data_IF_820407724543
#
_entry.id   IF_820407724543
#
_cell.length_a   1.000
_cell.length_b   1.000
_cell.length_c   1.000
_cell.angle_alpha   90.00
_cell.angle_beta   90.00
_cell.angle_gamma   90.00
#
_symmetry.space_group_name_H-M   'P 1'
#
loop_
_entity.id
_entity.type
_entity.pdbx_description
1 polymer ?
#
# COMPACT_ATOMS: atom_id res chain seq x y z
N UNK A 1 -11.47 -22.80 -11.18
CA UNK A 1 -11.18 -21.14 -11.51
C UNK A 1 -12.46 -20.85 -12.20
N UNK A 2 -13.24 -19.60 -11.94
CA UNK A 2 -14.05 -18.93 -12.53
C UNK A 2 -13.86 -18.01 -13.46
N UNK A 3 -14.14 -17.86 -14.45
CA UNK A 3 -13.44 -17.15 -15.26
C UNK A 3 -14.21 -15.96 -14.74
N UNK A 4 -12.91 -14.78 -14.44
CA UNK A 4 -13.22 -13.36 -13.68
C UNK A 4 -13.50 -12.46 -14.88
N UNK A 5 -15.16 -11.69 -14.30
CA UNK A 5 -15.65 -11.26 -15.74
C UNK A 5 -14.74 -9.94 -15.96
N UNK A 6 -14.52 -10.02 -17.35
CA UNK A 6 -13.60 -8.54 -17.84
C UNK A 6 -14.40 -7.59 -18.22
N UNK A 7 -14.01 -6.49 -17.94
CA UNK A 7 -14.77 -5.02 -17.57
C UNK A 7 -13.64 -4.30 -18.38
N UNK A 8 -14.84 -3.74 -19.28
CA UNK A 8 -13.43 -2.35 -20.02
C UNK A 8 -13.85 -1.51 -19.20
N UNK A 9 -12.78 -0.92 -18.98
CA UNK A 9 -12.05 0.17 -18.30
C UNK A 9 -11.65 1.24 -18.40
N UNK A 10 -11.38 2.02 -18.76
CA UNK A 10 -10.70 3.67 -19.02
C UNK A 10 -10.73 4.57 -17.85
N UNK A 11 -9.05 4.58 -18.01
CA UNK A 11 -8.27 5.49 -16.52
C UNK A 11 -8.27 7.02 -17.33
N UNK A 12 -9.28 8.09 -16.81
CA UNK A 12 -9.70 8.94 -17.17
C UNK A 12 -8.76 9.83 -16.68
N UNK A 13 -8.16 9.81 -15.09
CA UNK A 13 -7.40 10.37 -14.27
C UNK A 13 -6.41 9.38 -14.14
N UNK A 14 -5.25 9.43 -14.03
CA UNK A 14 -4.02 8.68 -13.15
C UNK A 14 -3.89 9.36 -11.97
N UNK A 15 -3.58 10.88 -11.83
CA UNK A 15 -3.23 11.62 -10.63
C UNK A 15 -1.59 11.26 -10.46
N UNK A 16 -0.98 12.08 -9.34
CA UNK A 16 0.71 11.57 -8.93
C UNK A 16 0.54 10.95 -7.60
N UNK A 17 1.57 10.64 -7.05
CA UNK A 17 2.06 10.01 -6.27
C UNK A 17 2.69 11.01 -5.37
N UNK A 18 1.80 10.79 -3.89
CA UNK A 18 2.03 11.19 -3.03
C UNK A 18 2.96 10.56 -2.31
N UNK A 19 4.26 11.13 -1.59
CA UNK A 19 5.49 10.79 -0.85
C UNK A 19 4.75 10.13 0.73
N UNK A 20 4.17 10.82 1.49
CA UNK A 20 3.59 10.51 2.60
C UNK A 20 2.64 9.58 2.40
N UNK A 21 1.73 9.29 1.62
CA UNK A 21 0.82 8.25 1.53
C UNK A 21 1.35 6.71 1.05
N UNK A 22 2.17 6.79 0.12
CA UNK A 22 3.18 5.94 -1.01
C UNK A 22 4.03 5.12 0.06
N UNK A 23 4.76 6.25 0.84
CA UNK A 23 6.15 5.73 1.36
C UNK A 23 6.42 6.50 2.58
N UNK A 24 5.07 6.59 2.85
CA UNK A 24 5.44 6.70 4.40
C UNK A 24 4.51 5.25 5.44
N UNK A 25 4.51 5.92 6.76
CA UNK A 25 4.10 4.68 7.85
C UNK A 25 2.86 3.63 7.14
N UNK A 26 1.91 4.36 6.44
CA UNK A 26 0.64 3.73 6.28
C UNK A 26 0.37 3.07 4.59
N UNK A 27 1.66 3.46 4.28
CA UNK A 27 2.05 2.88 2.65
C UNK A 27 1.30 1.39 2.53
N UNK A 28 0.85 0.29 3.29
CA UNK A 28 0.07 -0.64 3.24
C UNK A 28 -1.46 -0.23 2.57
N UNK A 29 -1.94 0.80 3.10
CA UNK A 29 -3.65 0.74 2.83
C UNK A 29 -3.02 1.39 1.38
N UNK A 30 -2.21 2.16 0.83
CA UNK A 30 -2.08 2.80 -0.76
C UNK A 30 -1.44 1.74 -1.96
N UNK A 31 -1.19 0.25 -1.75
CA UNK A 31 -0.84 -0.78 -2.60
C UNK A 31 -1.68 -1.45 -2.83
N UNK A 32 -1.83 -2.14 -4.29
CA UNK A 32 -2.61 -3.58 -4.03
C UNK A 32 -1.67 -4.12 -4.75
N UNK A 33 -1.90 -5.58 -4.08
CA UNK A 33 -0.93 -6.64 -4.68
C UNK A 33 -1.82 -7.29 -5.59
N UNK A 34 -1.19 -7.86 -6.97
CA UNK A 34 -1.79 -8.48 -7.98
C UNK A 34 -1.54 -10.26 -8.36
N UNK A 35 -2.28 -11.17 -8.64
CA UNK A 35 -1.76 -12.70 -8.67
C UNK A 35 -0.93 -13.32 -9.22
N UNK A 36 -0.31 -12.44 -9.98
CA UNK A 36 0.26 -12.28 -11.18
C UNK A 36 2.57 -12.19 -10.33
N UNK A 37 2.44 -11.85 -8.48
CA UNK A 37 3.70 -11.10 -8.56
C UNK A 37 4.45 -11.95 -7.54
N UNK A 38 4.05 -12.99 -7.75
CA UNK A 38 5.12 -14.27 -7.15
C UNK A 38 5.82 -14.85 -7.49
N UNK A 39 6.76 -13.64 -7.79
CA UNK A 39 8.13 -14.48 -8.49
C UNK A 39 8.71 -14.45 -7.09
N UNK A 40 9.58 -15.25 -6.45
CA UNK A 40 11.01 -15.10 -5.72
C UNK A 40 9.96 -14.47 -4.30
N UNK A 41 8.95 -14.91 -3.34
CA UNK A 41 8.38 -14.37 -2.17
C UNK A 41 8.08 -13.21 -1.94
N UNK A 42 8.02 -12.01 -3.44
CA UNK A 42 8.50 -10.81 -3.12
C UNK A 42 6.71 -10.32 -3.56
N UNK A 43 6.16 -9.78 -3.62
CA UNK A 43 4.86 -9.07 -3.42
C UNK A 43 4.75 -7.50 -4.23
N UNK A 44 4.76 -7.22 -5.33
CA UNK A 44 4.99 -6.33 -6.08
C UNK A 44 3.46 -5.10 -5.67
N UNK A 45 3.44 -4.03 -5.80
CA UNK A 45 2.27 -3.20 -5.37
C UNK A 45 2.04 -2.46 -6.41
N UNK A 46 0.75 -2.10 -6.66
CA UNK A 46 0.59 -1.35 -7.56
C UNK A 46 -0.25 0.02 -6.90
N UNK A 47 0.07 1.38 -7.16
CA UNK A 47 -0.20 2.21 -5.95
C UNK A 47 -1.33 2.53 -6.36
N UNK A 48 -2.23 2.98 -5.65
CA UNK A 48 -3.69 3.70 -5.23
C UNK A 48 -3.61 4.61 -5.46
N UNK A 49 -3.63 6.07 -6.03
CA UNK A 49 -3.40 6.93 -6.04
C UNK A 49 -4.68 8.00 -5.64
N UNK A 50 -4.29 8.79 -4.77
CA UNK A 50 -5.39 9.63 -4.51
C UNK A 50 -5.86 10.67 -5.33
N UNK A 51 -7.22 11.19 -6.05
CA UNK A 51 -7.71 11.41 -7.37
C UNK A 51 -7.85 11.05 -8.01
N UNK A 52 -7.17 9.50 -8.50
CA UNK A 52 -7.73 8.80 -9.73
C UNK A 52 -8.65 8.47 -9.81
N UNK A 53 -8.68 8.67 -11.03
CA UNK A 53 -11.06 8.30 -11.97
C UNK A 53 -10.63 7.15 -12.48
N UNK A 54 -11.69 6.59 -12.67
CA UNK A 54 -11.44 5.35 -14.18
C UNK A 54 -13.14 5.46 -14.72
N UNK A 55 -12.81 5.33 -15.45
CA UNK A 55 -14.56 5.20 -15.76
C UNK A 55 -14.97 3.93 -16.82
N UNK A 56 -16.28 3.43 -16.32
CA UNK A 56 -16.67 1.78 -16.21
C UNK A 56 -18.20 2.05 -17.08
N UNK A 57 -18.36 1.18 -17.89
CA UNK A 57 -19.46 0.69 -18.82
C UNK A 57 -20.06 -0.32 -18.20
N UNK A 58 -21.47 0.15 -17.47
CA UNK A 58 -22.51 -1.09 -17.11
C UNK A 58 -23.65 -1.13 -17.72
N UNK A 59 -23.78 -1.72 -18.45
CA UNK A 59 -25.35 -2.08 -19.10
C UNK A 59 -25.81 -0.82 -20.03
N UNK A 60 -24.85 -0.04 -20.26
CA UNK A 60 -25.23 1.44 -21.17
C UNK A 60 -24.77 2.76 -20.35
N UNK A 61 -24.46 2.08 -18.60
CA UNK A 61 -24.42 3.31 -17.78
C UNK A 61 -23.23 3.72 -17.49
N UNK A 62 -22.54 4.89 -17.82
CA UNK A 62 -21.50 5.10 -17.72
C UNK A 62 -20.91 5.59 -15.46
N UNK A 63 -20.14 4.35 -15.55
CA UNK A 63 -20.35 4.59 -13.72
C UNK A 63 -18.39 5.38 -14.20
N UNK A 64 -18.68 6.50 -12.77
CA UNK A 64 -17.16 7.16 -12.50
C UNK A 64 -16.63 6.63 -11.33
N UNK A 65 -15.59 5.88 -11.28
CA UNK A 65 -15.03 5.69 -9.71
C UNK A 65 -14.02 6.81 -9.89
N UNK A 66 -14.18 7.39 -8.45
CA UNK A 66 -13.23 8.41 -8.05
C UNK A 66 -12.56 8.29 -6.54
N UNK A 67 -11.19 8.41 -6.63
CA UNK A 67 -10.63 7.78 -5.30
C UNK A 67 -10.26 9.03 -4.59
N UNK A 68 -10.64 9.00 -3.47
CA UNK A 68 -10.43 10.12 -2.35
C UNK A 68 -10.09 10.07 -1.17
N UNK A 69 -9.38 10.60 -0.02
CA UNK A 69 -8.98 10.68 1.24
C UNK A 69 -10.49 10.39 2.05
N UNK A 70 -10.13 9.43 2.91
CA UNK A 70 -10.62 8.92 3.76
C UNK A 70 -10.10 7.74 5.13
N UNK A 71 -10.40 7.23 5.95
CA UNK A 71 -9.82 7.02 7.13
C UNK A 71 -10.05 6.00 7.18
N UNK A 72 -9.22 4.87 7.72
CA UNK A 72 -9.97 3.35 7.65
C UNK A 72 -8.98 2.98 9.98
N UNK A 73 -9.55 1.84 10.26
CA UNK A 73 -9.37 1.69 11.23
C UNK A 73 -7.24 1.44 11.61
N UNK A 74 -6.91 1.20 10.02
CA UNK A 74 -5.76 1.59 10.44
C UNK A 74 -4.84 3.06 9.21
N UNK A 75 -5.52 3.78 9.85
CA UNK A 75 -4.67 4.86 9.29
C UNK A 75 -5.50 5.93 8.06
N UNK A 76 -4.61 7.04 7.44
CA UNK A 76 -5.21 7.00 6.57
C UNK A 76 -5.33 5.97 5.06
N UNK A 77 -6.44 6.22 4.50
CA UNK A 77 -6.56 5.40 3.97
C UNK A 77 -7.58 5.88 2.40
N UNK A 78 -7.44 4.81 1.27
CA UNK A 78 -8.46 5.33 0.11
C UNK A 78 -9.86 4.91 0.26
N UNK A 79 -10.47 6.63 0.62
CA UNK A 79 -12.22 6.29 -0.10
C UNK A 79 -12.42 5.93 -1.47
N UNK A 80 -13.58 5.80 -1.66
CA UNK A 80 -14.15 5.20 -3.14
C UNK A 80 -15.20 6.13 -3.34
N UNK A 81 -15.65 6.94 -4.23
CA UNK A 81 -17.01 7.71 -4.45
C UNK A 81 -17.23 7.26 -5.88
N UNK A 82 -18.31 6.62 -6.57
CA UNK A 82 -18.83 6.74 -7.36
C UNK A 82 -19.78 7.70 -7.96
N UNK A 83 -20.38 7.39 -9.13
CA UNK A 83 -21.49 9.02 -10.03
C UNK A 83 -21.25 8.06 -11.18
N UNK A 84 -22.75 7.85 -11.58
CA UNK A 84 -23.51 7.73 -12.69
C UNK A 84 -24.70 8.01 -12.80
N UNK A 85 -24.25 9.32 -13.85
CA UNK A 85 -25.89 10.35 -14.12
C UNK A 85 -25.68 10.98 -13.06
N UNK A 86 -26.83 12.03 -12.53
CA UNK A 86 -27.14 12.41 -11.01
C UNK A 86 -26.94 12.01 -9.85
N UNK A 87 -26.77 10.34 -9.88
CA UNK A 87 -26.67 9.58 -8.49
C UNK A 87 -24.82 9.47 -7.75
N UNK A 88 -25.07 9.86 -6.95
CA UNK A 88 -23.55 9.79 -6.75
C UNK A 88 -23.86 8.86 -5.02
N UNK A 89 -22.25 7.71 -4.79
CA UNK A 89 -22.44 7.13 -3.25
C UNK A 89 -21.85 8.61 -2.20
N UNK A 90 -22.02 7.59 -1.23
CA UNK A 90 -21.13 7.92 0.23
C UNK A 90 -19.99 7.77 -0.39
N UNK A 91 -19.12 8.34 0.85
CA UNK A 91 -17.43 7.56 0.31
C UNK A 91 -17.50 6.15 0.97
N UNK A 92 -17.34 5.18 0.73
CA UNK A 92 -17.04 3.83 0.90
C UNK A 92 -15.36 3.38 0.57
N UNK A 93 -14.79 2.71 1.96
CA UNK A 93 -13.49 2.14 1.53
C UNK A 93 -13.06 0.95 0.76
N UNK A 94 -14.67 0.45 0.31
CA UNK A 94 -13.71 -0.18 -0.68
C UNK A 94 -14.75 0.28 -2.34
N UNK A 95 -13.74 -0.06 -3.80
CA UNK A 95 -14.46 0.74 -4.99
C UNK A 95 -15.42 -0.74 -5.05
N UNK A 96 -16.29 -1.67 -4.89
CA UNK A 96 -17.23 -2.65 -4.92
C UNK A 96 -17.85 -1.64 -4.39
N UNK A 97 -18.47 -1.62 -2.85
CA UNK A 97 -19.31 -0.87 -2.01
C UNK A 97 -20.06 0.53 -2.53
N UNK A 98 -18.71 1.00 -3.48
CA UNK A 98 -18.87 2.50 -3.64
C UNK A 98 -19.99 2.00 -5.06
N UNK A 99 -19.47 1.20 -6.33
CA UNK A 99 -20.19 0.95 -7.59
C UNK A 99 -21.48 0.24 -7.04
N UNK A 100 -21.59 -0.60 -5.91
CA UNK A 100 -22.86 -1.40 -6.04
C UNK A 100 -23.89 0.04 -5.27
N UNK A 101 -23.53 0.81 -4.79
CA UNK A 101 -24.30 1.56 -3.96
C UNK A 101 -25.56 2.50 -4.79
N UNK A 102 -24.52 2.95 -6.47
CA UNK A 102 -24.97 3.36 -7.08
C UNK A 102 -25.64 2.99 -8.18
N UNK A 103 -25.34 1.20 -8.62
CA UNK A 103 -25.63 0.30 -9.46
C UNK A 103 -27.13 -0.04 -8.93
N UNK A 104 -27.38 -0.02 -7.75
CA UNK A 104 -28.40 -0.85 -7.28
C UNK A 104 -29.70 0.46 -7.18
N UNK A 105 -29.10 1.49 -7.10
CA UNK A 105 -30.41 2.71 -7.09
C UNK A 105 -30.83 2.62 -8.62
N UNK A 106 -29.85 2.35 -9.76
CA UNK A 106 -30.25 2.54 -11.13
C UNK A 106 -30.62 1.50 -11.33
N UNK A 107 -30.40 0.44 -11.17
CA UNK A 107 -31.00 -1.13 -12.02
C UNK A 107 -31.64 -1.77 -10.94
N UNK A 108 -32.07 -1.55 -9.55
CA UNK A 108 -32.83 -2.37 -8.77
C UNK A 108 -32.81 -4.13 -8.66
N UNK A 109 -31.36 -3.96 -8.82
CA UNK A 109 -30.84 -5.39 -8.86
C UNK A 109 -29.55 -5.30 -7.99
N UNK A 110 -29.31 -6.06 -6.93
CA UNK A 110 -27.95 -6.23 -6.33
C UNK A 110 -26.77 -7.25 -7.00
N UNK A 111 -25.75 -6.44 -8.02
CA UNK A 111 -24.99 -7.10 -8.35
C UNK A 111 -23.57 -7.18 -8.13
N UNK A 112 -22.51 -8.00 -7.55
CA UNK A 112 -21.54 -7.75 -7.11
C UNK A 112 -20.63 -7.72 -7.75
N UNK A 113 -19.21 -6.68 -7.72
CA UNK A 113 -18.38 -6.33 -8.67
C UNK A 113 -16.97 -6.36 -7.73
N UNK A 114 -15.80 -7.20 -8.46
CA UNK A 114 -14.59 -7.20 -8.15
C UNK A 114 -13.81 -5.25 -8.20
N UNK A 115 -13.77 -5.19 -7.24
CA UNK A 115 -12.88 -3.58 -6.77
C UNK A 115 -11.86 -3.20 -7.88
N UNK A 116 -10.88 -4.59 -7.45
CA UNK A 116 -9.85 -4.07 -8.29
C UNK A 116 -10.03 -4.32 -10.23
N UNK A 117 -11.14 -5.26 -10.60
CA UNK A 117 -11.31 -5.02 -11.89
C UNK A 117 -12.03 -4.20 -12.59
N UNK A 118 -12.77 -3.54 -11.59
CA UNK A 118 -13.74 -2.09 -11.74
C UNK A 118 -12.70 -1.21 -12.17
N UNK A 119 -11.74 -1.20 -11.21
CA UNK A 119 -10.70 0.13 -11.11
C UNK A 119 -9.87 0.08 -11.98
N UNK A 120 -9.64 -1.04 -12.67
CA UNK A 120 -9.00 -1.44 -13.86
C UNK A 120 -7.42 -2.19 -14.18
N UNK A 121 -7.05 -2.61 -12.40
CA UNK A 121 -5.48 -2.88 -12.08
C UNK A 121 -5.64 -4.14 -12.57
N UNK A 122 -6.91 -4.82 -13.34
CA UNK A 122 -6.41 -6.06 -13.99
C UNK A 122 -6.02 -5.94 -15.07
N UNK A 123 -5.97 -4.61 -15.80
CA UNK A 123 -5.93 -4.22 -17.01
C UNK A 123 -4.28 -3.72 -17.23
N UNK A 124 -3.82 -4.73 -18.14
CA UNK A 124 -2.12 -4.45 -18.01
C UNK A 124 -1.53 -2.88 -18.51
N UNK A 125 -2.31 -2.09 -19.16
CA UNK A 125 -1.99 -1.27 -19.81
C UNK A 125 -2.44 0.22 -18.93
N UNK A 126 -3.41 -0.04 -17.68
CA UNK A 126 -3.82 0.91 -17.09
C UNK A 126 -2.55 0.79 -15.43
N UNK A 127 -2.70 -0.67 -15.36
CA UNK A 127 -1.30 -1.12 -14.12
C UNK A 127 0.24 -0.19 -14.69
N UNK A 128 0.84 -0.53 -15.99
CA UNK A 128 1.92 -0.37 -16.54
C UNK A 128 2.17 1.82 -16.17
N UNK A 129 0.72 2.17 -17.03
CA UNK A 129 0.87 3.91 -16.37
C UNK A 129 0.73 3.97 -15.53
N UNK A 130 0.46 3.00 -14.04
CA UNK A 130 0.34 3.61 -12.68
C UNK A 130 1.70 3.26 -12.31
N UNK A 131 2.54 2.69 -12.66
CA UNK A 131 4.03 2.44 -12.04
C UNK A 131 5.20 3.24 -12.72
N UNK A 132 4.79 3.74 -14.51
CA UNK A 132 5.17 4.23 -14.95
C UNK A 132 6.47 5.46 -14.21
N UNK A 133 5.77 5.85 -13.47
CA UNK A 133 6.23 7.31 -12.87
C UNK A 133 6.71 6.95 -11.41
N UNK A 134 6.68 6.27 -11.14
CA UNK A 134 7.17 5.69 -9.74
C UNK A 134 8.85 5.94 -9.32
N UNK A 135 9.61 6.46 -8.42
CA UNK A 135 10.79 6.51 -8.00
C UNK A 135 11.68 5.15 -7.72
N UNK A 136 10.43 4.10 -6.79
CA UNK A 136 10.78 2.94 -7.03
C UNK A 136 8.98 2.23 -6.13
N UNK A 137 8.95 0.98 -6.78
CA UNK A 137 7.72 0.50 -6.66
C UNK A 137 7.83 -0.46 -5.59
N UNK A 138 6.94 -0.06 -4.54
CA UNK A 138 7.06 -0.79 -3.18
C UNK A 138 6.90 -1.78 -3.31
N UNK A 139 7.15 -2.80 -2.64
CA UNK A 139 7.09 -4.02 -2.74
C UNK A 139 6.86 -4.84 -0.99
N UNK A 140 6.44 -5.88 -1.11
CA UNK A 140 6.21 -6.63 -0.10
C UNK A 140 7.12 -7.75 0.35
N UNK A 141 7.24 -8.62 0.90
CA UNK A 141 7.29 -9.83 1.15
C UNK A 141 7.30 -10.67 2.66
N UNK A 142 6.91 -12.12 2.58
CA UNK A 142 6.14 -12.79 3.73
C UNK A 142 7.50 -13.31 4.35
N UNK A 143 7.70 -12.67 5.97
CA UNK A 143 8.33 -13.66 6.65
C UNK A 143 7.98 -14.52 8.00
N UNK A 144 7.68 -15.81 7.66
CA UNK A 144 6.67 -16.64 7.99
C UNK A 144 5.10 -15.73 8.05
N UNK A 145 4.82 -15.06 8.97
CA UNK A 145 3.64 -14.50 9.22
C UNK A 145 3.40 -12.66 9.38
N UNK A 146 4.61 -12.48 9.34
CA UNK A 146 5.09 -10.90 9.06
C UNK A 146 5.04 -10.81 7.70
N UNK A 147 4.08 -9.42 7.41
CA UNK A 147 4.46 -8.47 5.68
C UNK A 147 5.45 -7.66 6.48
N UNK A 148 6.25 -7.20 5.84
CA UNK A 148 7.10 -6.11 5.59
C UNK A 148 7.24 -5.73 4.04
N UNK A 149 7.08 -4.18 4.44
CA UNK A 149 6.98 -3.47 3.10
C UNK A 149 8.09 -2.88 2.54
N UNK A 150 8.60 -2.81 1.83
CA UNK A 150 9.68 -2.33 1.42
C UNK A 150 9.62 -1.13 0.49
N UNK A 151 10.02 -0.03 0.70
CA UNK A 151 9.31 1.56 0.18
C UNK A 151 10.51 2.01 -0.32
N UNK A 152 11.67 2.20 0.25
CA UNK A 152 12.80 2.56 -0.75
C UNK A 152 14.51 1.87 -0.22
N UNK A 153 15.01 1.32 -1.27
CA UNK A 153 16.39 0.72 -0.72
C UNK A 153 17.39 1.42 -0.02
N UNK A 154 17.54 2.88 -0.16
CA UNK A 154 18.70 3.62 0.08
C UNK A 154 20.04 2.93 0.14
N UNK A 155 20.74 3.63 -0.76
CA UNK A 155 21.99 2.61 -0.75
C UNK A 155 23.29 3.26 -0.42
N UNK A 156 24.27 2.61 0.51
CA UNK A 156 25.55 3.10 0.80
C UNK A 156 26.39 2.12 0.54
N UNK A 157 27.50 2.46 0.32
CA UNK A 157 28.66 1.25 0.46
C UNK A 157 29.61 1.14 1.98
N UNK A 158 28.52 1.50 2.86
CA UNK A 158 29.54 1.24 4.01
C UNK A 158 28.74 0.14 4.71
N UNK A 159 29.68 -0.63 5.16
CA UNK A 159 29.16 -2.16 5.25
C UNK A 159 28.20 -1.90 7.07
N UNK A 160 29.11 -1.27 7.33
CA UNK A 160 28.58 -0.98 8.93
C UNK A 160 27.46 -0.54 9.29
N UNK A 161 26.82 0.03 7.91
CA UNK A 161 25.48 0.13 7.81
C UNK A 161 24.63 -0.97 7.48
N UNK A 162 24.85 -1.60 7.22
CA UNK A 162 24.27 -3.42 6.16
C UNK A 162 24.21 -2.56 4.94
N UNK A 163 25.27 -1.83 4.23
CA UNK A 163 24.76 -1.26 3.12
C UNK A 163 23.68 -0.13 2.89
N UNK A 164 22.71 0.24 3.94
CA UNK A 164 21.86 1.08 3.83
C UNK A 164 22.57 2.31 3.89
N UNK A 165 21.69 3.32 3.30
CA UNK A 165 21.76 5.20 2.70
C UNK A 165 21.00 6.10 3.23
N UNK A 166 20.54 6.96 2.88
CA UNK A 166 19.63 8.16 2.96
C UNK A 166 18.55 7.70 2.12
N UNK A 167 17.68 7.57 2.72
CA UNK A 167 16.71 7.13 2.00
C UNK A 167 15.67 6.05 2.48
N UNK A 168 16.46 4.88 2.55
CA UNK A 168 15.88 3.68 3.08
C UNK A 168 14.75 3.90 3.85
N UNK A 169 13.93 3.04 3.80
CA UNK A 169 12.32 2.90 4.36
C UNK A 169 12.05 1.71 4.23
N UNK A 170 10.92 1.04 5.40
CA UNK A 170 10.58 -0.20 5.31
C UNK A 170 9.67 0.50 6.31
N UNK A 171 8.22 -0.85 6.15
CA UNK A 171 7.37 -0.49 7.27
C UNK A 171 6.90 -2.05 7.41
N UNK A 172 6.12 -2.72 8.83
CA UNK A 172 5.36 -3.58 8.72
C UNK A 172 4.68 -3.43 10.09
N UNK A 173 3.42 -4.35 10.13
CA UNK A 173 1.96 -4.43 11.05
C UNK A 173 2.66 -5.22 12.20
N UNK A 174 2.42 -5.13 13.40
CA UNK A 174 2.90 -5.90 14.11
C UNK A 174 2.15 -5.82 15.40
N UNK A 175 1.96 -6.70 16.78
CA UNK A 175 1.21 -6.47 18.28
C UNK A 175 2.44 -5.91 18.89
N UNK A 176 2.04 -4.69 19.47
CA UNK A 176 3.15 -4.15 20.84
C UNK A 176 2.70 -3.27 21.62
N UNK A 177 2.63 -4.05 23.27
CA UNK A 177 2.27 -3.74 24.08
C UNK A 177 0.37 -4.20 24.42
N UNK A 178 0.16 -5.11 23.78
CA UNK A 178 -0.85 -5.43 23.44
C UNK A 178 -2.22 -4.69 22.44
N UNK A 179 -1.23 -4.00 21.46
CA UNK A 179 -2.00 -3.52 20.64
C UNK A 179 -1.17 -3.22 19.11
N UNK A 180 -2.15 -3.13 18.28
CA UNK A 180 -1.60 -3.51 16.97
C UNK A 180 -0.82 -1.71 16.70
N UNK A 181 0.45 -2.07 16.01
CA UNK A 181 0.94 -1.19 15.79
C UNK A 181 1.80 -0.79 14.42
N UNK A 182 2.05 -0.07 14.01
CA UNK A 182 3.17 0.29 12.65
C UNK A 182 4.59 0.67 13.10
N UNK A 183 5.44 -0.13 13.14
CA UNK A 183 6.63 -0.49 12.88
C UNK A 183 7.28 0.54 11.41
N UNK A 184 7.80 1.58 11.36
CA UNK A 184 8.13 2.16 10.31
C UNK A 184 10.17 2.61 10.72
N UNK A 185 10.89 2.19 9.50
CA UNK A 185 12.18 2.20 10.25
C UNK A 185 12.27 3.15 9.13
N UNK A 186 13.37 3.87 9.15
CA UNK A 186 14.09 5.14 7.89
C UNK A 186 15.34 4.86 8.26
N UNK A 187 16.39 5.08 7.15
CA UNK A 187 17.88 5.59 7.07
C UNK A 187 17.71 7.11 6.85
N UNK A 188 18.15 7.76 8.33
CA UNK A 188 18.36 9.28 7.45
C UNK A 188 19.38 9.74 8.71
N UNK A 189 19.96 10.38 7.95
CA UNK A 189 21.38 11.07 9.34
C UNK A 189 22.30 10.24 9.78
N UNK A 190 22.57 8.98 9.06
CA UNK A 190 23.72 8.21 9.07
C UNK A 190 23.75 6.92 10.50
N UNK A 191 22.32 7.15 10.59
CA UNK A 191 21.22 6.08 11.64
C UNK A 191 20.68 5.52 10.80
N UNK A 192 19.77 4.59 11.49
CA UNK A 192 18.32 3.97 12.14
C UNK A 192 17.56 4.47 12.58
N UNK A 193 16.23 4.55 12.26
CA UNK A 193 15.51 5.54 13.31
C UNK A 193 14.15 4.54 12.98
N UNK A 194 13.54 4.16 13.78
CA UNK A 194 12.41 2.95 14.25
C UNK A 194 11.46 3.85 14.81
N UNK A 195 10.33 4.23 14.17
CA UNK A 195 9.32 4.76 15.05
C UNK A 195 7.83 4.14 15.01
N UNK A 196 7.61 3.45 15.85
CA UNK A 196 6.32 2.86 16.48
C UNK A 196 5.10 3.62 16.32
N UNK A 197 4.03 3.97 15.44
CA UNK A 197 2.82 4.60 15.69
C UNK A 197 1.79 3.53 16.19
N UNK A 198 0.85 4.32 16.90
CA UNK A 198 -0.29 3.27 17.64
C UNK A 198 -1.83 3.97 16.88
N UNK A 199 -2.75 2.85 17.26
CA UNK A 199 -3.92 2.84 16.57
C UNK A 199 -4.75 4.13 16.25
N UNK A 200 -4.01 5.14 17.00
CA UNK A 200 -4.59 6.41 16.89
C UNK A 200 -3.69 7.39 16.11
N UNK A 201 -2.41 6.99 15.36
CA UNK A 201 -1.76 7.92 14.11
C UNK A 201 -0.45 8.36 15.15
N UNK A 202 -0.68 7.99 16.85
CA UNK A 202 0.48 8.47 17.16
C UNK A 202 1.85 8.11 17.65
N UNK A 203 2.84 8.53 17.32
CA UNK A 203 3.95 7.85 17.74
C UNK A 203 4.33 7.17 19.38
N UNK A 204 4.16 6.23 19.47
CA UNK A 204 4.46 5.26 20.88
C UNK A 204 5.43 5.50 21.56
N UNK A 205 6.41 4.94 20.56
CA UNK A 205 7.81 4.97 20.76
C UNK A 205 8.60 5.21 19.66
N UNK A 206 10.21 5.84 19.90
CA UNK A 206 10.99 6.26 18.55
C UNK A 206 12.56 5.41 18.99
N UNK A 207 12.94 4.63 18.46
CA UNK A 207 14.48 4.32 18.35
C UNK A 207 15.47 4.23 17.94
N UNK A 208 16.56 5.09 17.75
CA UNK A 208 17.80 4.94 16.95
C UNK A 208 19.01 4.47 16.90
N UNK A 209 19.81 4.35 16.27
CA UNK A 209 20.80 3.39 16.52
C UNK A 209 21.53 3.34 15.16
N UNK A 210 22.75 3.59 14.82
CA UNK A 210 23.67 3.26 13.38
C UNK A 210 23.79 1.99 13.07
N UNK A 211 23.14 0.96 14.22
CA UNK A 211 22.96 -0.96 13.67
C UNK A 211 21.70 -1.30 13.68
N UNK A 212 21.49 -1.76 12.98
CA UNK A 212 20.04 -2.24 12.78
C UNK A 212 19.70 -3.54 13.77
N UNK A 213 20.54 -4.32 13.74
CA UNK A 213 20.44 -5.66 15.08
C UNK A 213 20.45 -4.76 16.36
N UNK A 214 21.26 -3.80 16.54
CA UNK A 214 21.18 -3.47 17.96
C UNK A 214 20.01 -2.45 18.20
N UNK A 215 20.02 -1.68 17.17
CA UNK A 215 18.14 -0.73 16.99
C UNK A 215 17.06 -1.77 18.02
N UNK A 216 17.30 -3.36 16.98
CA UNK A 216 15.97 -3.93 17.43
C UNK A 216 15.80 -4.90 18.32
N UNK A 217 17.22 -5.32 19.31
CA UNK A 217 17.49 -5.54 20.34
C UNK A 217 16.74 -5.28 21.57
N UNK A 218 16.91 -3.45 21.26
CA UNK A 218 16.40 -2.28 21.96
C UNK A 218 14.93 -2.20 22.15
N UNK A 219 14.30 -2.79 21.31
CA UNK A 219 12.44 -2.50 20.86
C UNK A 219 12.16 -3.56 21.81
N UNK A 220 13.20 -4.58 21.91
CA UNK A 220 12.79 -6.23 23.04
C UNK A 220 11.51 -6.78 22.27
N UNK A 221 11.06 -7.07 20.95
CA UNK A 221 9.75 -7.55 20.63
C UNK A 221 10.89 -7.98 19.00
N UNK A 222 9.42 -9.15 18.92
CA UNK A 222 10.32 -10.32 17.79
C UNK A 222 11.92 -10.51 17.65
N UNK A 223 12.43 -11.31 18.79
CA UNK A 223 13.42 -11.16 19.33
C UNK A 223 14.00 -12.59 18.34
N UNK A 224 13.13 -13.36 17.76
CA UNK A 224 13.50 -14.39 17.20
C UNK A 224 13.99 -13.75 15.44
N UNK A 225 14.16 -12.88 15.16
CA UNK A 225 14.74 -11.80 14.43
C UNK A 225 15.61 -10.85 14.28
N UNK A 226 16.84 -11.19 13.47
CA UNK A 226 17.88 -9.88 13.96
C UNK A 226 17.07 -8.52 12.80
N UNK A 227 17.22 -7.23 13.03
CA UNK A 227 16.50 -6.53 12.49
C UNK A 227 16.91 -6.32 11.08
N UNK A 228 18.69 -6.45 10.85
CA UNK A 228 18.59 -6.80 9.38
C UNK A 228 18.33 -7.37 8.68
N UNK A 229 17.32 -8.73 8.96
CA UNK A 229 16.51 -10.05 8.47
C UNK A 229 14.78 -9.51 8.52
N UNK A 230 14.41 -8.81 9.20
CA UNK A 230 13.33 -8.39 9.13
C UNK A 230 13.30 -7.08 8.01
N UNK A 231 14.22 -6.08 7.82
CA UNK A 231 14.39 -5.10 6.97
C UNK A 231 15.08 -5.33 5.69
N UNK A 232 15.05 -6.91 5.95
CA UNK A 232 15.68 -7.12 4.10
C UNK A 232 17.51 -6.39 3.92
N UNK A 233 17.96 -5.96 4.93
CA UNK A 233 19.29 -5.41 4.38
C UNK A 233 20.77 -6.57 4.48
N UNK A 234 19.71 -7.94 4.71
CA UNK A 234 20.96 -8.81 4.71
C UNK A 234 21.62 -9.39 3.09
N UNK A 235 20.68 -8.65 2.19
CA UNK A 235 20.66 -9.38 0.69
C UNK A 235 21.53 -7.85 -0.16
N UNK A 236 22.54 -8.13 -0.71
CA UNK A 236 22.95 -7.13 -1.46
C UNK A 236 22.13 -7.01 -2.63
N UNK A 237 21.14 -6.35 -2.52
CA UNK A 237 20.16 -6.58 -3.72
C UNK A 237 21.01 -5.59 -5.47
N UNK A 238 21.58 -6.14 -5.65
CA UNK A 238 22.26 -5.90 -7.41
C UNK A 238 23.20 -4.34 -6.62
#
# INVERSE_FOLDING_TARGET
MSKQKEYIVTLIFASHIIQNLHYGPYCHNWGLSRQTDKADNIILLYPIRLNMKTLITLHSFDFIIEIVKSISEYGPAPGYLCKCKDIQSEIFLSSTNAILSVYQKIMKTATKFSGPAIMGFDNPIISNILIQDLPFQVYAFILEKLRVWILDIGKSSKSEWNYAGTGYKAAFIYMYQKQQCIFFEEFDDDEYKLTIYNKQMEVSKTFTNIDSDFLWEQVNCLQQYKGKKLFKLEEPYT
#
